data_IF_278552564420
#
_entry.id   IF_278552564420
#
_cell.length_a   1.000
_cell.length_b   1.000
_cell.length_c   1.000
_cell.angle_alpha   90.00
_cell.angle_beta   90.00
_cell.angle_gamma   90.00
#
_symmetry.space_group_name_H-M   'P 1'
#
loop_
_entity.id
_entity.type
_entity.pdbx_description
1 polymer ?
#
# COMPACT_ATOMS: atom_id res chain seq x y z
N UNK A 1 -3.82 28.11 4.60
CA UNK A 1 -3.82 27.19 3.97
C UNK A 1 -2.91 26.61 3.45
N UNK A 2 -2.52 24.92 4.65
CA UNK A 2 -1.78 24.49 4.30
C UNK A 2 -2.08 23.62 2.86
N UNK A 3 -1.56 23.41 2.23
CA UNK A 3 -1.27 22.44 1.25
C UNK A 3 -1.41 20.88 1.44
N UNK A 4 -2.78 20.07 1.60
CA UNK A 4 -2.39 18.93 2.31
C UNK A 4 -1.40 18.21 0.73
N UNK A 5 -0.57 17.51 0.98
CA UNK A 5 0.49 16.83 0.16
C UNK A 5 0.00 15.93 -0.01
N UNK A 6 -0.40 15.31 -1.73
CA UNK A 6 -1.09 14.20 -2.44
C UNK A 6 0.06 13.53 -2.77
N UNK A 7 0.06 12.25 -2.47
CA UNK A 7 1.62 11.23 -2.91
C UNK A 7 0.71 10.53 -4.14
N UNK A 8 1.56 10.15 -5.17
CA UNK A 8 1.19 9.36 -6.17
C UNK A 8 1.85 8.49 -6.67
N UNK A 9 1.61 6.65 -6.69
CA UNK A 9 2.67 5.97 -7.18
C UNK A 9 1.64 5.48 -8.51
N UNK A 10 2.57 4.63 -9.46
CA UNK A 10 2.29 4.40 -10.58
C UNK A 10 1.98 2.23 -9.82
N UNK A 11 1.18 1.59 -10.21
CA UNK A 11 1.07 0.27 -9.92
C UNK A 11 0.13 -0.31 -11.17
N UNK A 12 0.52 -1.78 -10.84
CA UNK A 12 -0.62 -2.79 -11.75
C UNK A 12 -1.66 -3.49 -10.64
N UNK A 13 -2.67 -2.97 -11.07
CA UNK A 13 -4.45 -4.47 -10.48
C UNK A 13 -4.01 -5.31 -11.40
N UNK A 14 -4.87 -6.68 -10.95
CA UNK A 14 -4.63 -7.87 -11.68
C UNK A 14 -5.88 -8.78 -11.53
N UNK A 15 -6.67 -9.24 -12.00
CA UNK A 15 -8.21 -9.93 -11.76
C UNK A 15 -7.76 -11.08 -12.71
N UNK A 16 -8.92 -12.15 -12.80
CA UNK A 16 -9.71 -12.77 -13.78
C UNK A 16 -9.39 -12.27 -15.03
N UNK A 17 -9.93 -10.84 -15.25
CA UNK A 17 -10.32 -10.57 -16.68
C UNK A 17 -8.70 -9.81 -17.44
N UNK A 18 -7.60 -10.01 -16.61
CA UNK A 18 -6.40 -9.11 -16.83
C UNK A 18 -5.50 -8.45 -16.19
N UNK A 19 -4.97 -7.97 -16.55
CA UNK A 19 -4.12 -6.45 -15.79
C UNK A 19 -3.79 -5.29 -16.66
N UNK A 20 -4.34 -4.29 -15.75
CA UNK A 20 -4.47 -2.91 -15.76
C UNK A 20 -3.29 -2.23 -15.24
N UNK A 21 -2.48 -1.14 -15.42
CA UNK A 21 -1.83 0.06 -15.02
C UNK A 21 -2.71 0.96 -14.41
N UNK A 22 -2.32 1.65 -13.23
CA UNK A 22 -3.13 1.85 -11.84
C UNK A 22 -2.54 3.30 -11.79
N UNK A 23 -2.62 4.03 -11.22
CA UNK A 23 -2.24 5.03 -10.43
C UNK A 23 -3.38 5.10 -8.93
N UNK A 24 -2.09 4.78 -7.88
CA UNK A 24 -2.65 5.32 -6.61
C UNK A 24 -2.83 6.36 -6.08
N UNK A 25 -3.00 7.29 -5.42
CA UNK A 25 -3.01 8.51 -5.03
C UNK A 25 -3.64 8.27 -3.12
N UNK A 26 -2.91 8.69 -2.89
CA UNK A 26 -3.43 9.50 -1.06
C UNK A 26 -2.66 10.58 -0.41
N UNK A 27 -4.04 11.31 0.03
CA UNK A 27 -3.74 12.60 0.55
C UNK A 27 -4.60 12.45 1.74
N UNK A 28 -4.05 13.60 2.50
CA UNK A 28 -4.94 13.30 3.63
C UNK A 28 -5.05 11.99 4.44
N UNK A 29 -6.31 11.75 4.46
CA UNK A 29 -6.97 10.82 5.43
C UNK A 29 -7.88 9.92 4.51
N UNK A 30 -7.58 9.77 2.66
CA UNK A 30 -7.83 8.85 2.21
C UNK A 30 -7.06 8.35 0.77
N UNK A 31 -6.76 7.26 0.36
CA UNK A 31 -6.34 6.39 -0.58
C UNK A 31 -7.19 6.35 -2.24
N UNK A 32 -7.02 7.01 -2.97
CA UNK A 32 -7.85 6.69 -4.10
C UNK A 32 -7.28 5.90 -5.44
N UNK A 33 -7.62 5.32 -6.15
CA UNK A 33 -7.70 4.37 -7.42
C UNK A 33 -8.83 4.65 -8.57
N UNK A 34 -8.67 4.66 -9.13
CA UNK A 34 -9.13 4.46 -10.89
C UNK A 34 -8.88 3.05 -11.30
N UNK A 35 -9.94 1.85 -11.55
CA UNK A 35 -9.76 0.77 -12.35
C UNK A 35 -10.95 0.77 -13.36
N UNK A 36 -10.61 0.56 -14.83
CA UNK A 36 -11.27 0.30 -15.62
C UNK A 36 -12.60 1.32 -15.66
N UNK A 37 -12.11 2.63 -15.32
CA UNK A 37 -13.03 3.41 -15.00
C UNK A 37 -13.82 3.67 -13.91
N UNK A 38 -13.83 2.68 -12.90
CA UNK A 38 -14.73 2.82 -11.73
C UNK A 38 -13.53 3.01 -10.60
N UNK A 39 -14.03 4.65 -9.77
CA UNK A 39 -13.09 4.95 -9.07
C UNK A 39 -13.38 3.95 -7.59
N UNK A 40 -11.92 4.30 -6.89
CA UNK A 40 -12.18 3.60 -5.50
C UNK A 40 -11.58 4.35 -4.53
N UNK A 41 -12.38 4.83 -3.54
CA UNK A 41 -11.41 5.38 -2.42
C UNK A 41 -11.66 4.81 -0.81
N UNK A 42 -11.24 4.61 0.08
CA UNK A 42 -10.94 4.18 1.25
C UNK A 42 -10.09 4.55 2.17
N UNK A 43 -10.08 4.97 3.53
CA UNK A 43 -8.98 4.77 4.73
C UNK A 43 -7.58 4.09 4.56
N UNK A 44 -7.85 3.17 4.02
CA UNK A 44 -6.44 2.94 3.60
C UNK A 44 -6.62 1.31 2.31
N UNK A 45 -5.43 1.28 1.63
CA UNK A 45 -5.10 0.39 0.28
C UNK A 45 -6.09 -0.89 0.66
N UNK A 46 -6.68 -1.43 2.06
CA UNK A 46 -7.15 -2.30 1.76
C UNK A 46 -8.86 -2.65 1.71
N UNK A 47 -8.90 -1.23 2.63
CA UNK A 47 -10.06 -0.99 3.01
C UNK A 47 -11.17 0.39 1.32
N UNK A 48 -10.39 0.17 0.07
CA UNK A 48 -11.20 0.61 -1.21
C UNK A 48 -12.03 0.32 -1.16
N UNK A 49 -13.33 1.15 -1.39
CA UNK A 49 -15.01 0.77 -1.83
C UNK A 49 -15.09 1.17 -2.80
N UNK A 50 -16.15 0.92 -3.68
CA UNK A 50 -16.14 1.83 -5.47
C UNK A 50 -17.58 3.13 -4.78
N UNK A 51 -16.82 4.21 -5.73
CA UNK A 51 -17.67 5.38 -5.50
C UNK A 51 -18.75 5.07 -6.57
N UNK A 52 -20.03 5.28 -5.70
CA UNK A 52 -21.11 5.10 -6.79
C UNK A 52 -21.46 3.18 -6.82
N UNK A 53 -22.26 3.48 -8.41
CA UNK A 53 -22.44 2.10 -8.68
C UNK A 53 -21.10 1.01 -9.45
N UNK A 54 -20.34 0.82 -9.08
CA UNK A 54 -19.50 -0.06 -8.90
C UNK A 54 -19.23 -0.93 -7.92
N UNK A 55 -19.06 -2.27 -9.24
CA UNK A 55 -18.37 -3.49 -7.93
C UNK A 55 -17.46 -3.45 -6.76
N UNK A 56 -17.45 -4.27 -5.85
CA UNK A 56 -16.59 -4.25 -4.92
C UNK A 56 -15.24 -4.76 -5.56
N UNK A 57 -13.89 -4.15 -4.98
CA UNK A 57 -13.24 -5.21 -5.25
C UNK A 57 -12.73 -6.48 -4.73
N UNK A 58 -12.62 -7.59 -5.24
CA UNK A 58 -12.74 -8.73 -4.99
C UNK A 58 -11.41 -9.35 -5.95
N UNK A 59 -11.09 -11.02 -5.44
CA UNK A 59 -10.34 -12.00 -6.33
C UNK A 59 -9.39 -10.73 -7.37
N UNK A 60 -8.58 -10.23 -6.61
CA UNK A 60 -7.43 -9.39 -7.32
C UNK A 60 -6.38 -8.97 -6.59
N UNK A 61 -5.60 -8.31 -7.27
CA UNK A 61 -3.86 -8.00 -6.72
C UNK A 61 -3.59 -6.66 -7.07
N UNK A 62 -3.46 -6.11 -6.57
CA UNK A 62 -2.21 -5.02 -7.16
C UNK A 62 -1.34 -4.40 -6.14
N UNK A 63 -0.60 -4.04 -7.53
CA UNK A 63 0.94 -3.68 -7.12
C UNK A 63 1.76 -2.51 -7.24
N UNK A 64 2.18 -1.91 -6.30
CA UNK A 64 3.08 -0.53 -6.85
C UNK A 64 4.30 -0.46 -5.48
N UNK A 65 4.93 0.33 -5.94
CA UNK A 65 5.87 0.83 -5.25
C UNK A 65 5.83 2.69 -4.58
N UNK A 66 6.33 2.65 -3.71
CA UNK A 66 6.37 3.71 -2.87
C UNK A 66 7.80 4.31 -2.42
N UNK A 67 8.40 5.01 -3.08
CA UNK A 67 10.27 5.69 -2.61
C UNK A 67 9.93 6.44 -1.36
N UNK A 68 10.96 6.20 -0.28
CA UNK A 68 10.92 6.28 0.57
C UNK A 68 12.41 7.43 1.13
N UNK A 69 12.67 7.58 1.80
CA UNK A 69 14.33 8.31 2.25
C UNK A 69 14.25 7.19 3.60
N UNK A 70 15.61 6.48 3.84
CA UNK A 70 15.89 6.07 4.82
C UNK A 70 17.23 6.79 5.02
N UNK A 71 17.27 7.20 6.94
CA UNK A 71 18.38 7.64 7.49
C UNK A 71 19.62 6.79 8.04
N UNK A 72 20.25 5.85 7.86
CA UNK A 72 21.26 4.88 7.95
C UNK A 72 22.78 5.50 8.05
N UNK A 73 23.38 5.33 9.21
CA UNK A 73 24.78 5.97 9.38
C UNK A 73 24.67 7.51 9.58
N UNK A 74 24.10 8.30 9.91
CA UNK A 74 24.00 9.56 9.77
C UNK A 74 23.74 10.03 8.05
N UNK A 75 23.31 9.41 7.52
CA UNK A 75 23.39 9.72 5.81
C UNK A 75 21.89 9.26 5.51
N UNK A 76 21.57 10.67 4.78
CA UNK A 76 20.11 9.97 4.07
C UNK A 76 20.15 8.91 2.66
N UNK A 77 19.62 8.14 2.79
CA UNK A 77 19.56 7.50 1.35
C UNK A 77 18.27 6.85 0.87
N UNK A 78 18.12 6.43 -0.76
CA UNK A 78 16.43 6.03 -1.03
C UNK A 78 16.02 4.83 -1.23
N UNK A 79 15.55 4.67 -0.52
CA UNK A 79 14.99 3.40 -0.62
C UNK A 79 13.31 3.24 -1.39
N UNK A 80 12.99 1.73 -1.51
CA UNK A 80 11.67 1.44 -2.12
C UNK A 80 11.08 0.26 -1.33
N UNK A 81 9.97 1.02 -0.98
CA UNK A 81 8.58 -0.31 -0.23
C UNK A 81 7.80 -0.18 -1.05
N UNK A 82 7.88 -1.82 -2.10
CA UNK A 82 7.41 -2.77 -2.54
C UNK A 82 6.20 -3.07 -1.58
N UNK A 83 4.70 -2.64 -2.29
CA UNK A 83 3.58 -3.30 -1.88
C UNK A 83 3.01 -4.50 -3.05
N UNK A 84 2.16 -5.25 -2.15
CA UNK A 84 1.32 -6.18 -2.70
C UNK A 84 0.11 -6.46 -1.76
N UNK A 85 -0.94 -6.01 -2.52
CA UNK A 85 -2.29 -6.25 -1.76
C UNK A 85 -3.17 -7.12 -2.71
N UNK A 86 -3.47 -8.15 -2.04
CA UNK A 86 -3.80 -9.60 -2.38
C UNK A 86 -5.63 -9.02 -2.15
N UNK A 87 -6.60 -8.95 -2.34
CA UNK A 87 -8.03 -9.33 -2.16
C UNK A 87 -8.38 -10.06 -2.36
N UNK A 88 -8.92 -11.53 -1.70
CA UNK A 88 -9.75 -13.00 -1.74
C UNK A 88 -11.15 -12.73 -2.08
N UNK A 89 -11.90 -13.23 -2.62
CA UNK A 89 -13.20 -13.49 -2.64
C UNK A 89 -14.56 -12.34 -1.53
N UNK A 90 -15.48 -11.69 -2.08
CA UNK A 90 -16.47 -10.98 -1.39
C UNK A 90 -17.67 -12.28 -1.84
N UNK A 91 -18.58 -12.28 -0.59
CA UNK A 91 -20.02 -12.75 -0.57
C UNK A 91 -20.77 -12.13 -0.16
N UNK A 92 -22.14 -11.80 -0.11
CA UNK A 92 -23.38 -11.05 0.18
C UNK A 92 -23.45 -11.08 1.90
N UNK A 93 -22.83 -12.23 3.05
CA UNK A 93 -22.40 -11.96 4.64
C UNK A 93 -20.87 -11.68 4.19
N UNK A 94 -20.14 -11.34 3.13
CA UNK A 94 -19.10 -10.05 4.14
C UNK A 94 -17.96 -11.12 2.58
N UNK A 95 -16.34 -10.39 3.54
CA UNK A 95 -15.40 -10.90 2.96
C UNK A 95 -15.31 -12.21 3.06
N UNK A 96 -14.80 -13.01 2.40
CA UNK A 96 -14.89 -14.62 2.46
C UNK A 96 -13.73 -15.14 2.31
N UNK A 97 -12.60 -13.98 1.64
CA UNK A 97 -11.37 -14.03 1.83
C UNK A 97 -10.65 -13.06 2.70
N UNK A 98 -9.80 -12.75 3.15
CA UNK A 98 -8.61 -11.87 4.02
C UNK A 98 -8.04 -11.13 3.21
N UNK A 99 -7.79 -9.51 2.93
CA UNK A 99 -7.08 -8.36 2.65
C UNK A 99 -5.63 -9.14 3.03
N UNK A 100 -4.90 -9.46 1.83
CA UNK A 100 -3.50 -10.01 2.58
C UNK A 100 -2.31 -8.39 2.06
N UNK A 101 -1.75 -7.87 2.84
CA UNK A 101 -0.87 -6.52 2.63
C UNK A 101 0.58 -7.43 2.99
N UNK A 102 1.27 -7.69 1.81
CA UNK A 102 2.81 -7.81 1.82
C UNK A 102 3.83 -6.45 2.06
N UNK A 103 4.23 -6.18 2.48
CA UNK A 103 5.49 -4.92 2.37
C UNK A 103 6.99 -5.80 2.01
N UNK A 104 7.80 -4.88 1.35
CA UNK A 104 9.02 -5.45 1.16
C UNK A 104 10.08 -3.71 0.92
N UNK A 105 10.74 -4.10 2.08
CA UNK A 105 11.65 -2.64 1.79
C UNK A 105 13.05 -3.25 1.46
N UNK A 106 13.53 -2.80 0.24
CA UNK A 106 14.60 -2.33 -0.46
C UNK A 106 15.69 -1.45 -0.41
N UNK A 107 16.66 -1.36 0.68
CA UNK A 107 17.14 -0.41 1.09
C UNK A 107 19.43 -0.97 1.08
N UNK A 108 20.03 -0.49 0.57
CA UNK A 108 21.28 -1.04 0.68
C UNK A 108 21.58 -2.27 0.11
N UNK A 109 20.95 -2.93 -0.40
CA UNK A 109 21.35 -3.96 -1.30
C UNK A 109 20.51 -5.49 -0.20
N UNK A 110 20.06 -5.18 0.57
CA UNK A 110 18.90 -5.68 1.50
C UNK A 110 17.99 -5.54 1.00
N UNK A 111 17.01 -6.68 1.76
CA UNK A 111 15.17 -6.86 1.54
C UNK A 111 14.95 -6.76 2.94
N UNK A 112 13.93 -6.24 3.83
CA UNK A 112 12.92 -6.10 4.44
C UNK A 112 12.11 -7.08 4.47
N UNK A 113 11.62 -8.02 4.75
CA UNK A 113 9.88 -8.49 4.10
C UNK A 113 8.70 -8.24 5.77
N UNK A 114 7.81 -7.90 5.52
CA UNK A 114 6.88 -8.01 6.88
C UNK A 114 6.03 -9.47 7.00
N UNK A 115 6.10 -10.21 5.59
CA UNK A 115 5.72 -11.36 5.16
C UNK A 115 4.17 -11.02 5.24
N UNK A 116 3.27 -12.36 5.29
CA UNK A 116 1.99 -12.58 5.03
C UNK A 116 1.37 -12.23 6.11
N UNK A 117 1.25 -11.40 7.33
CA UNK A 117 0.92 -11.40 8.61
C UNK A 117 -0.43 -10.23 8.88
N UNK A 118 -1.97 -10.63 8.30
CA UNK A 118 -2.78 -9.81 8.53
C UNK A 118 -2.71 -8.79 9.38
N UNK A 119 -3.13 -7.76 8.72
CA UNK A 119 -3.12 -6.55 9.64
C UNK A 119 -3.04 -5.33 8.61
N UNK A 120 -3.18 -3.99 8.86
CA UNK A 120 -3.47 -2.77 7.97
C UNK A 120 -1.71 -2.35 7.83
N UNK A 121 -1.62 -1.25 6.79
CA UNK A 121 -0.20 -0.68 6.63
C UNK A 121 0.64 -0.51 7.41
N UNK A 122 0.16 0.13 8.65
CA UNK A 122 0.87 0.58 9.62
C UNK A 122 1.95 -1.19 10.20
N UNK A 123 1.00 -2.01 10.53
CA UNK A 123 1.38 -3.09 11.60
C UNK A 123 2.68 -3.88 10.74
N UNK A 124 1.98 -3.58 9.26
CA UNK A 124 3.29 -4.66 8.20
C UNK A 124 4.38 -3.75 8.07
N UNK A 125 4.46 -2.31 8.10
CA UNK A 125 5.50 -0.98 8.59
C UNK A 125 6.49 -1.50 9.58
N UNK A 126 5.64 -1.84 10.83
CA UNK A 126 6.33 -1.95 11.94
C UNK A 126 7.14 -3.29 12.46
N UNK A 127 6.69 -4.12 11.94
CA UNK A 127 7.44 -5.42 11.26
C UNK A 127 8.30 -5.07 10.50
N UNK A 128 8.45 -4.17 9.29
CA UNK A 128 9.81 -3.88 8.71
C UNK A 128 10.70 -3.30 9.99
N UNK A 129 10.36 -2.07 10.20
CA UNK A 129 11.00 -1.11 11.18
C UNK A 129 12.09 -2.43 12.51
N UNK A 130 11.24 -3.22 12.52
CA UNK A 130 11.82 -4.37 13.78
C UNK A 130 13.06 -4.96 13.58
N UNK A 131 13.10 -5.38 12.07
CA UNK A 131 14.14 -6.10 11.47
C UNK A 131 15.29 -4.89 10.87
N UNK A 132 15.21 -3.55 11.17
CA UNK A 132 16.17 -2.92 10.37
C UNK A 132 17.06 -3.16 11.43
N UNK A 133 18.61 -3.19 11.18
CA UNK A 133 19.81 -2.50 11.87
C UNK A 133 19.22 -1.09 12.76
N UNK A 134 20.33 -1.38 14.08
CA UNK A 134 19.88 -0.12 15.09
C UNK A 134 19.94 1.05 14.99
N UNK A 135 20.97 1.34 13.45
CA UNK A 135 21.33 2.89 12.90
C UNK A 135 20.78 3.18 12.02
N UNK A 136 19.85 2.31 11.48
CA UNK A 136 18.44 2.26 10.59
C UNK A 136 16.95 3.08 10.93
N UNK A 137 16.52 4.11 10.50
CA UNK A 137 15.26 4.79 10.14
C UNK A 137 14.96 5.17 9.16
N UNK A 138 13.25 4.86 9.11
CA UNK A 138 12.42 4.98 8.18
C UNK A 138 12.35 6.63 8.45
N UNK A 139 12.48 7.10 7.10
CA UNK A 139 11.72 9.19 7.02
C UNK A 139 10.48 8.95 7.93
N UNK A 140 9.81 9.37 8.79
CA UNK A 140 8.68 10.14 9.15
C UNK A 140 7.68 10.62 8.96
N UNK A 141 7.61 10.42 7.74
CA UNK A 141 6.70 10.75 6.37
C UNK A 141 5.58 10.13 6.88
N UNK A 142 4.49 10.47 7.26
CA UNK A 142 2.93 9.81 7.23
C UNK A 142 2.68 9.01 5.79
N UNK A 143 2.99 8.02 6.04
CA UNK A 143 2.12 7.09 4.13
C UNK A 143 1.08 6.56 4.70
N UNK A 144 0.37 7.61 3.86
CA UNK A 144 -1.47 7.61 3.89
C UNK A 144 -1.76 6.07 3.38
N UNK A 145 -2.61 5.85 4.70
CA UNK A 145 -3.61 4.57 4.74
C UNK A 145 -3.02 3.66 5.73
N UNK A 146 -2.07 4.73 6.61
CA UNK A 146 -1.73 4.14 7.97
C UNK A 146 -2.45 4.40 9.67
N UNK A 147 -3.66 4.24 9.58
CA UNK A 147 -4.67 4.29 10.35
C UNK A 147 -5.21 3.31 10.78
#
# INVERSE_FOLDING_TARGET
MTAESTDSWAGWYRDRQGAEAITLTAGGRQVRTEIRGVQYEGPDFAALEAVGAGEALSSCVMEWDIPLAVSAGGAVEQATLSCLLALGERDDEGPVGRAELSLTLHCRGAAYASGIAGGGFEEALGRIRGQLPTDTELADRPLVGAS
#
